data_IF_453164400408
#
_entry.id   IF_453164400408
#
_cell.length_a   1.000
_cell.length_b   1.000
_cell.length_c   1.000
_cell.angle_alpha   90.00
_cell.angle_beta   90.00
_cell.angle_gamma   90.00
#
_symmetry.space_group_name_H-M   'P 1'
#
loop_
_entity.id
_entity.type
_entity.pdbx_description
1 polymer ?
#
# COMPACT_ATOMS: atom_id res chain seq x y z
N UNK A 1 -17.59 -3.09 -28.61
CA UNK A 1 -18.23 -3.61 -27.47
C UNK A 1 -18.60 -1.91 -26.36
N UNK A 2 -19.93 -1.79 -26.31
CA UNK A 2 -20.37 -0.60 -25.32
C UNK A 2 -19.56 -0.74 -24.32
N UNK A 3 -19.10 0.31 -24.44
CA UNK A 3 -18.23 0.90 -22.86
C UNK A 3 -19.26 1.86 -21.99
N UNK A 4 -19.28 1.55 -20.82
CA UNK A 4 -19.72 2.14 -19.40
C UNK A 4 -19.74 3.17 -18.80
N UNK A 5 -18.38 3.16 -19.06
CA UNK A 5 -17.33 3.62 -18.10
C UNK A 5 -15.73 3.47 -18.54
N UNK A 6 -14.67 4.60 -18.12
CA UNK A 6 -13.87 4.24 -18.88
C UNK A 6 -12.86 5.12 -17.15
N UNK A 7 -12.03 4.15 -17.05
CA UNK A 7 -11.23 4.65 -16.30
C UNK A 7 -9.73 5.22 -16.32
N UNK A 8 -9.20 6.15 -16.27
CA UNK A 8 -7.79 6.67 -16.45
C UNK A 8 -6.93 6.12 -15.70
N UNK A 9 -6.21 5.44 -15.37
CA UNK A 9 -4.80 5.22 -14.44
C UNK A 9 -4.05 6.45 -14.54
N UNK A 10 -3.00 7.06 -13.70
CA UNK A 10 -2.36 8.22 -13.51
C UNK A 10 -2.03 9.39 -14.61
N UNK A 11 -3.49 9.27 -14.39
CA UNK A 11 -4.16 10.67 -15.62
C UNK A 11 -4.23 12.01 -15.28
N UNK A 12 -4.21 12.11 -14.12
CA UNK A 12 -4.44 13.53 -13.43
C UNK A 12 -3.12 14.67 -14.17
N UNK A 13 -1.81 14.65 -14.73
CA UNK A 13 -1.19 15.04 -16.08
C UNK A 13 -1.79 15.62 -17.42
N UNK A 14 -2.80 14.18 -17.57
CA UNK A 14 -3.52 14.75 -19.12
C UNK A 14 -4.43 15.74 -19.09
N UNK A 15 -4.25 17.04 -19.44
CA UNK A 15 -5.01 17.62 -19.88
C UNK A 15 -5.69 18.31 -20.80
N UNK A 16 -5.67 16.78 -21.86
CA UNK A 16 -5.90 16.92 -23.30
C UNK A 16 -7.52 15.86 -23.29
N UNK A 17 -7.64 15.73 -21.87
CA UNK A 17 -8.96 15.17 -21.83
C UNK A 17 -9.53 15.90 -20.38
N UNK A 18 -10.68 15.84 -19.98
CA UNK A 18 -11.67 16.46 -19.21
C UNK A 18 -12.54 15.64 -18.83
N UNK A 19 -12.02 14.42 -17.67
CA UNK A 19 -12.72 13.68 -17.17
C UNK A 19 -14.20 14.16 -16.13
N UNK A 20 -15.34 13.44 -15.90
CA UNK A 20 -16.26 13.93 -15.75
C UNK A 20 -16.27 13.44 -13.55
N UNK A 21 -14.94 12.71 -13.55
CA UNK A 21 -14.25 12.72 -11.95
C UNK A 21 -12.64 12.51 -12.42
N UNK A 22 -12.46 13.61 -11.29
CA UNK A 22 -11.01 13.51 -10.72
C UNK A 22 -10.83 13.01 -9.59
N UNK A 23 -10.19 11.64 -8.75
CA UNK A 23 -9.84 11.43 -7.93
C UNK A 23 -7.88 11.65 -7.90
N UNK A 24 -7.99 11.99 -6.79
CA UNK A 24 -6.00 12.30 -6.50
C UNK A 24 -6.24 11.57 -5.27
N UNK A 25 -5.18 10.85 -5.29
CA UNK A 25 -4.33 9.88 -4.23
C UNK A 25 -3.49 10.60 -3.30
N UNK A 26 -3.50 10.87 -2.19
CA UNK A 26 -2.54 11.51 -1.40
C UNK A 26 -2.06 10.19 -0.32
N UNK A 27 -0.40 10.16 -0.26
CA UNK A 27 0.03 9.71 1.00
C UNK A 27 0.18 10.23 1.95
N UNK A 28 -0.12 9.30 2.98
CA UNK A 28 -0.77 10.45 4.33
C UNK A 28 0.89 10.38 4.88
N UNK A 29 1.88 9.35 4.44
CA UNK A 29 3.22 9.44 4.97
C UNK A 29 4.37 10.52 3.99
N UNK A 30 3.64 10.91 3.02
CA UNK A 30 4.28 12.35 2.63
C UNK A 30 3.51 13.61 2.21
N UNK A 31 3.02 14.43 3.26
CA UNK A 31 2.24 14.95 3.10
C UNK A 31 2.86 16.04 2.20
N UNK A 32 1.79 16.69 1.04
CA UNK A 32 2.28 17.70 0.05
C UNK A 32 2.78 18.92 0.05
N UNK A 33 2.22 19.37 1.36
CA UNK A 33 2.84 20.30 1.96
C UNK A 33 4.19 20.39 2.33
N UNK A 34 4.91 19.49 1.94
CA UNK A 34 6.50 19.07 3.04
C UNK A 34 6.70 18.45 2.05
N UNK A 35 6.37 18.21 0.13
CA UNK A 35 7.33 17.74 -0.88
C UNK A 35 7.57 18.99 -1.86
N UNK A 36 8.74 18.70 -2.48
CA UNK A 36 8.74 20.17 -3.38
C UNK A 36 8.87 18.69 -5.06
N UNK A 37 8.31 20.12 -6.45
CA UNK A 37 8.94 19.30 -7.86
C UNK A 37 9.76 18.60 -7.24
N UNK A 38 9.84 17.82 -8.75
CA UNK A 38 11.00 16.87 -9.30
C UNK A 38 11.63 17.70 -9.88
N UNK A 39 12.74 18.13 -9.93
CA UNK A 39 13.85 16.68 -9.36
C UNK A 39 13.92 16.67 -8.37
N UNK A 40 14.01 18.33 -6.93
CA UNK A 40 13.63 18.23 -5.85
C UNK A 40 13.28 17.80 -4.87
N UNK A 41 12.15 17.17 -5.17
CA UNK A 41 10.94 15.88 -4.52
C UNK A 41 9.99 15.10 -5.29
N UNK A 42 9.41 14.74 -5.31
CA UNK A 42 8.36 13.79 -5.86
C UNK A 42 7.20 14.29 -6.02
N UNK A 43 7.18 15.59 -5.84
CA UNK A 43 5.90 16.20 -6.84
C UNK A 43 6.21 16.42 -8.33
N UNK A 44 4.60 15.63 -8.79
CA UNK A 44 5.02 15.58 -10.42
C UNK A 44 3.95 16.72 -11.03
N UNK A 45 3.25 17.34 -10.02
CA UNK A 45 2.15 18.96 -10.56
C UNK A 45 2.40 19.71 -9.77
N UNK A 46 2.25 20.94 -9.64
CA UNK A 46 1.96 22.51 -9.06
C UNK A 46 1.01 21.46 -7.94
N UNK A 47 0.79 22.31 -6.39
CA UNK A 47 -0.19 21.77 -5.63
C UNK A 47 -1.49 22.76 -6.27
N UNK A 48 -1.12 23.65 -6.36
CA UNK A 48 -2.09 24.80 -6.81
C UNK A 48 -3.29 23.97 -8.37
N UNK A 49 -2.57 23.26 -9.31
CA UNK A 49 -3.51 22.36 -9.61
C UNK A 49 -4.52 21.40 -8.67
N UNK A 50 -4.65 21.07 -7.71
CA UNK A 50 -4.76 20.48 -6.90
C UNK A 50 -6.73 21.27 -7.11
N UNK A 51 -6.69 21.89 -7.36
CA UNK A 51 -8.23 22.14 -7.60
C UNK A 51 -9.23 21.61 -8.51
N UNK A 52 -8.50 20.61 -9.56
CA UNK A 52 -8.98 20.38 -10.74
C UNK A 52 -9.89 19.18 -10.75
N UNK A 53 -9.02 18.43 -8.97
CA UNK A 53 -9.57 17.69 -8.06
C UNK A 53 -11.17 17.23 -7.96
N UNK A 54 -12.30 16.33 -7.80
CA UNK A 54 -13.12 16.66 -7.45
C UNK A 54 -13.20 15.68 -6.06
N UNK A 55 -12.10 14.27 -5.96
CA UNK A 55 -12.13 13.32 -4.75
C UNK A 55 -10.83 13.84 -4.37
N UNK A 56 -10.25 13.64 -2.63
CA UNK A 56 -9.15 12.94 -2.50
C UNK A 56 -9.67 11.82 -1.80
N UNK A 57 -8.17 11.10 -2.00
CA UNK A 57 -8.45 9.89 -1.52
C UNK A 57 -7.05 9.48 -0.24
N UNK A 58 -6.63 10.43 0.82
CA UNK A 58 -5.53 10.05 1.27
C UNK A 58 -5.26 8.75 2.22
N UNK A 59 -4.22 8.03 1.83
CA UNK A 59 -4.01 6.64 1.86
C UNK A 59 -3.18 6.45 3.17
N UNK A 60 -2.64 5.40 3.44
CA UNK A 60 -2.18 5.04 4.27
C UNK A 60 -2.21 5.60 5.79
N UNK A 61 -3.16 5.96 6.35
CA UNK A 61 -3.61 6.55 7.20
C UNK A 61 -2.77 5.80 8.74
N UNK A 62 -2.14 6.31 9.52
CA UNK A 62 -2.07 5.48 10.61
C UNK A 62 -3.60 5.36 11.11
N UNK A 63 -3.64 3.76 12.35
CA UNK A 63 -4.66 3.66 12.92
C UNK A 63 -5.44 4.51 13.66
N UNK A 64 -4.97 5.02 14.41
CA UNK A 64 -5.16 5.82 15.62
C UNK A 64 -4.75 7.52 15.27
N UNK A 65 -4.97 8.01 13.71
CA UNK A 65 -4.91 9.13 13.28
C UNK A 65 -6.03 10.11 13.99
N UNK A 66 -5.05 11.57 14.46
CA UNK A 66 -5.51 12.17 15.38
C UNK A 66 -7.10 12.94 14.36
N UNK A 67 -7.88 13.98 15.01
CA UNK A 67 -8.73 14.42 14.64
C UNK A 67 -8.01 16.11 13.53
N UNK A 68 -7.03 16.24 14.33
CA UNK A 68 -6.42 17.69 14.19
C UNK A 68 -5.91 17.41 13.10
N UNK A 69 -5.09 16.16 12.89
CA UNK A 69 -4.20 15.93 11.48
C UNK A 69 -5.18 15.52 10.13
N UNK A 70 -6.53 15.42 10.27
CA UNK A 70 -7.30 14.81 9.21
C UNK A 70 -7.88 16.50 9.22
N UNK A 71 -7.90 17.24 9.69
CA UNK A 71 -8.26 19.02 9.54
C UNK A 71 -7.61 19.57 9.12
N UNK A 72 -6.33 19.16 9.47
CA UNK A 72 -4.90 20.41 8.47
C UNK A 72 -5.02 19.85 6.99
N UNK A 73 -4.89 18.56 7.18
CA UNK A 73 -4.73 17.59 5.89
C UNK A 73 -5.99 17.93 4.88
N UNK A 74 -7.54 17.84 5.60
CA UNK A 74 -7.97 18.89 4.64
C UNK A 74 -8.61 20.20 4.36
N UNK A 75 -7.86 20.68 5.19
CA UNK A 75 -7.61 22.78 5.17
C UNK A 75 -6.34 22.43 3.73
N UNK A 76 -5.63 21.77 3.71
CA UNK A 76 -4.31 22.07 2.93
C UNK A 76 -5.23 21.37 1.18
N UNK A 77 -5.63 20.27 1.32
CA UNK A 77 -6.10 19.75 0.10
C UNK A 77 -7.36 20.47 -0.33
N UNK A 78 -8.34 20.91 0.26
CA UNK A 78 -9.34 21.13 -0.67
C UNK A 78 -9.00 23.04 -0.81
N UNK A 79 -9.41 23.10 -1.97
CA UNK A 79 -9.45 24.42 -2.48
C UNK A 79 -10.78 25.17 -2.89
N UNK A 80 -11.41 24.06 -3.08
CA UNK A 80 -12.76 24.86 -3.46
C UNK A 80 -14.09 23.88 -3.10
N UNK A 81 -15.57 24.43 -2.74
CA UNK A 81 -16.75 23.74 -2.22
C UNK A 81 -16.63 22.50 -2.35
N UNK A 82 -16.73 21.87 -3.35
CA UNK A 82 -17.32 20.84 -4.15
C UNK A 82 -16.54 19.47 -3.55
N UNK A 83 -15.38 19.67 -3.43
CA UNK A 83 -13.95 18.96 -3.03
C UNK A 83 -14.68 18.17 -1.96
N UNK A 84 -14.28 16.84 -1.94
CA UNK A 84 -14.03 15.89 -0.78
C UNK A 84 -13.15 14.96 -0.58
N UNK A 85 -12.91 15.22 0.95
CA UNK A 85 -11.68 14.41 1.75
C UNK A 85 -12.19 12.82 2.04
N UNK A 86 -11.17 11.97 1.49
CA UNK A 86 -12.13 10.41 2.24
C UNK A 86 -10.66 9.75 2.51
N UNK A 87 -10.06 9.41 3.63
CA UNK A 87 -9.16 8.61 4.52
C UNK A 87 -9.50 7.58 4.74
N UNK A 88 -8.32 6.42 4.47
CA UNK A 88 -8.37 5.64 4.19
C UNK A 88 -6.93 4.48 4.93
N UNK A 89 -7.09 3.29 5.41
CA UNK A 89 -6.31 2.89 6.28
C UNK A 89 -5.65 1.17 5.10
N UNK A 90 -4.71 0.85 4.98
CA UNK A 90 -4.04 -0.12 4.90
C UNK A 90 -4.89 -1.37 6.31
N UNK A 91 -5.40 -2.35 5.47
CA UNK A 91 -5.96 -3.20 6.85
C UNK A 91 -5.08 -4.52 6.15
N UNK A 92 -4.74 -5.65 6.94
CA UNK A 92 -4.15 -6.39 6.76
C UNK A 92 -4.95 -7.85 6.73
N UNK A 93 -5.15 -8.35 5.96
CA UNK A 93 -6.16 -9.52 5.57
C UNK A 93 -5.45 -10.62 6.91
N UNK A 94 -6.02 -11.68 6.98
CA UNK A 94 -5.79 -12.75 7.39
C UNK A 94 -5.17 -13.95 6.37
N UNK A 95 -3.75 -14.35 6.77
CA UNK A 95 -3.57 -14.71 5.74
C UNK A 95 -4.09 -15.99 4.98
N UNK A 96 -4.37 -16.03 3.71
CA UNK A 96 -4.71 -17.19 3.13
C UNK A 96 -3.56 -18.41 2.67
N UNK A 97 -3.99 -19.64 2.58
CA UNK A 97 -2.93 -20.82 1.92
C UNK A 97 -2.87 -20.12 0.47
N UNK A 98 -1.84 -20.31 0.54
CA UNK A 98 -1.82 -20.28 -1.18
C UNK A 98 -2.36 -21.60 -2.26
N UNK A 99 -2.26 -22.75 -1.24
CA UNK A 99 -2.26 -24.29 -1.85
C UNK A 99 -3.44 -24.87 -0.97
N UNK A 100 -4.55 -24.21 -0.54
CA UNK A 100 -5.51 -25.07 0.05
C UNK A 100 -5.72 -26.55 0.74
N UNK A 101 -5.43 -26.97 -0.85
CA UNK A 101 -5.32 -29.11 -0.39
C UNK A 101 -4.34 -29.14 0.10
N UNK A 102 -2.90 -28.39 0.51
CA UNK A 102 -2.10 -28.48 1.47
C UNK A 102 -2.19 -28.01 2.64
N UNK A 103 -2.94 -27.35 2.99
CA UNK A 103 -2.92 -27.10 4.45
C UNK A 103 -3.68 -27.76 5.63
N UNK A 104 -3.69 -28.65 6.53
CA UNK A 104 -4.76 -29.05 7.65
C UNK A 104 -5.45 -28.21 8.48
N UNK A 105 -4.28 -26.75 8.47
CA UNK A 105 -4.41 -25.92 10.28
C UNK A 105 -4.35 -24.88 9.54
N UNK A 106 -5.52 -23.88 10.11
CA UNK A 106 -4.91 -22.62 10.05
C UNK A 106 -3.68 -21.49 11.16
N UNK A 107 -3.14 -20.70 10.52
CA UNK A 107 -2.09 -20.38 11.26
C UNK A 107 -2.64 -19.41 12.83
N UNK A 108 -1.69 -20.04 13.61
CA UNK A 108 -2.53 -19.87 15.21
C UNK A 108 -1.69 -18.48 15.28
N UNK A 109 -2.24 -17.83 16.24
CA UNK A 109 -1.78 -16.20 17.69
C UNK A 109 0.05 -16.66 17.82
N UNK A 110 0.90 -15.45 17.40
CA UNK A 110 2.17 -15.61 18.49
C UNK A 110 2.64 -17.13 17.26
N UNK A 111 2.48 -17.93 16.25
CA UNK A 111 3.06 -18.64 15.49
C UNK A 111 4.54 -17.96 15.29
N UNK A 112 5.53 -18.51 14.94
CA UNK A 112 5.98 -18.69 14.08
C UNK A 112 6.46 -18.57 12.28
N UNK A 113 6.66 -17.04 12.28
CA UNK A 113 6.48 -16.97 10.67
C UNK A 113 7.79 -15.99 9.69
N UNK A 114 8.04 -16.92 9.32
CA UNK A 114 9.21 -15.70 7.81
C UNK A 114 8.13 -15.19 6.87
N UNK A 115 8.59 -14.13 6.53
CA UNK A 115 7.96 -12.83 6.46
C UNK A 115 8.89 -12.75 4.76
N UNK A 116 7.81 -13.22 3.88
CA UNK A 116 8.55 -13.13 2.34
C UNK A 116 7.70 -11.56 1.65
N UNK A 117 8.24 -10.85 0.88
CA UNK A 117 7.93 -9.40 -0.12
C UNK A 117 8.76 -9.49 -1.03
N UNK A 118 8.06 -9.05 -1.87
CA UNK A 118 8.28 -8.47 -3.20
C UNK A 118 7.62 -7.01 -3.90
N UNK A 119 7.57 -5.82 -2.86
CA UNK A 119 6.87 -4.91 -2.96
C UNK A 119 7.75 -3.66 -2.33
N UNK A 120 8.03 -2.13 -3.28
CA UNK A 120 8.33 -1.27 -2.83
C UNK A 120 8.90 -0.79 -1.16
N UNK A 121 7.15 -1.31 -0.62
CA UNK A 121 7.74 -0.13 1.16
C UNK A 121 6.78 -1.98 1.57
N UNK A 122 8.16 -2.83 1.97
CA UNK A 122 7.86 -3.83 2.80
C UNK A 122 7.68 -3.93 4.67
N UNK A 123 7.91 -2.57 5.39
CA UNK A 123 7.41 -1.89 6.35
C UNK A 123 6.51 -2.21 6.78
N UNK A 124 5.25 -1.81 6.53
CA UNK A 124 4.20 -2.36 7.06
C UNK A 124 3.45 -3.07 7.15
N UNK A 125 3.85 -4.44 5.81
CA UNK A 125 3.62 -5.39 5.75
C UNK A 125 3.60 -6.10 6.91
N UNK A 126 5.29 -6.14 7.12
CA UNK A 126 6.06 -6.83 8.34
C UNK A 126 5.59 -6.75 9.95
N UNK A 127 5.33 -5.03 10.43
CA UNK A 127 4.65 -4.54 11.08
C UNK A 127 3.21 -5.21 11.45
N UNK A 128 2.41 -5.37 10.36
CA UNK A 128 1.25 -5.67 10.29
C UNK A 128 1.00 -7.26 11.13
N UNK A 129 1.97 -8.22 10.33
CA UNK A 129 2.30 -9.74 11.06
C UNK A 129 3.02 -10.01 12.46
N UNK A 130 3.86 -8.42 12.86
CA UNK A 130 4.35 -8.88 13.85
C UNK A 130 3.59 -8.58 15.10
N UNK A 131 1.89 -7.95 15.02
CA UNK A 131 0.57 -7.62 15.76
C UNK A 131 0.40 -9.12 16.26
N UNK A 132 0.14 -10.27 15.44
CA UNK A 132 -0.12 -11.77 15.03
C UNK A 132 0.77 -12.57 15.40
N UNK A 133 1.81 -12.48 14.90
CA UNK A 133 2.93 -13.89 14.54
C UNK A 133 4.15 -13.26 14.78
N UNK A 134 4.79 -14.16 15.61
CA UNK A 134 6.54 -13.89 15.88
C UNK A 134 6.96 -14.25 14.54
N UNK A 135 7.09 -12.88 14.18
CA UNK A 135 8.14 -12.83 12.57
C UNK A 135 9.91 -13.55 13.23
N UNK A 136 10.37 -14.43 12.45
CA UNK A 136 11.74 -14.75 12.49
C UNK A 136 12.96 -14.21 11.46
N UNK A 137 11.92 -14.16 10.68
CA UNK A 137 12.88 -13.82 9.35
C UNK A 137 12.17 -12.78 8.35
N UNK A 138 12.91 -12.26 7.67
CA UNK A 138 12.24 -10.24 7.10
C UNK A 138 12.90 -11.15 5.93
N UNK A 139 12.30 -11.44 4.47
CA UNK A 139 13.17 -11.43 3.21
C UNK A 139 12.40 -10.68 2.61
N UNK A 140 13.43 -9.88 1.74
CA UNK A 140 12.57 -8.90 0.95
C UNK A 140 13.65 -8.78 -0.64
N UNK A 141 12.68 -9.20 -1.91
CA UNK A 141 13.27 -8.72 -2.78
C UNK A 141 12.88 -7.66 -3.82
N UNK A 142 12.96 -7.25 -4.84
CA UNK A 142 12.82 -6.12 -5.44
C UNK A 142 11.35 -5.79 -5.80
N UNK A 143 10.43 -4.62 -5.88
CA UNK A 143 9.26 -4.59 -6.38
C UNK A 143 9.24 -5.38 -7.42
N UNK A 144 7.55 -6.08 -7.38
CA UNK A 144 7.54 -7.27 -8.82
C UNK A 144 8.52 -7.67 -9.24
N UNK A 145 9.49 -8.62 -7.62
CA UNK A 145 10.50 -9.29 -8.27
C UNK A 145 9.95 -10.76 -8.93
N UNK A 146 10.21 -11.36 -9.71
CA UNK A 146 9.74 -12.73 -10.45
C UNK A 146 10.65 -13.90 -9.79
N UNK A 147 9.72 -14.57 -9.14
CA UNK A 147 10.41 -15.39 -8.57
C UNK A 147 11.43 -16.85 -9.14
N UNK A 148 12.59 -17.53 -8.51
CA UNK A 148 12.95 -18.59 -9.94
C UNK A 148 13.23 -19.20 -8.64
N UNK A 149 13.80 -20.70 -9.07
CA UNK A 149 14.47 -21.63 -8.52
C UNK A 149 14.87 -21.55 -7.13
N UNK A 150 16.08 -20.43 -7.62
CA UNK A 150 16.77 -19.83 -6.11
C UNK A 150 16.36 -19.47 -5.39
N UNK A 151 15.57 -18.28 -4.88
CA UNK A 151 14.60 -18.05 -4.22
C UNK A 151 13.67 -19.13 -3.67
N UNK A 152 13.20 -20.74 -4.63
CA UNK A 152 12.95 -21.57 -3.78
C UNK A 152 13.79 -21.96 -3.11
N UNK A 153 14.89 -22.30 -2.93
CA UNK A 153 16.36 -22.56 -2.72
C UNK A 153 16.45 -22.32 -1.09
N UNK A 154 16.36 -20.80 -1.58
CA UNK A 154 16.37 -20.09 -0.22
C UNK A 154 15.52 -20.22 0.87
N UNK A 155 14.15 -20.39 0.30
CA UNK A 155 13.15 -20.54 1.18
C UNK A 155 13.16 -21.80 2.39
N UNK A 156 13.55 -22.77 1.23
CA UNK A 156 13.24 -24.36 1.76
C UNK A 156 14.42 -24.35 2.61
N UNK A 157 15.65 -23.68 2.42
CA UNK A 157 16.93 -23.41 3.41
C UNK A 157 16.38 -23.00 4.56
N UNK A 158 15.62 -21.53 4.49
CA UNK A 158 14.86 -21.06 5.76
C UNK A 158 14.18 -22.08 6.54
N UNK A 159 13.16 -22.76 6.32
CA UNK A 159 12.34 -23.95 6.07
C UNK A 159 12.91 -25.25 7.05
N UNK A 160 14.49 -25.23 6.60
CA UNK A 160 14.85 -26.53 7.45
C UNK A 160 15.59 -26.23 8.63
N UNK A 161 15.96 -24.60 8.51
CA UNK A 161 16.60 -24.48 9.74
C UNK A 161 15.04 -24.30 10.93
N UNK A 162 14.25 -23.73 10.16
CA UNK A 162 12.46 -23.32 11.53
C UNK A 162 11.22 -24.05 10.80
N UNK A 163 11.04 -25.72 11.23
CA UNK A 163 10.93 -26.47 10.88
C UNK A 163 9.45 -26.27 11.20
N UNK A 164 9.30 -25.73 12.17
CA UNK A 164 7.75 -24.91 12.77
C UNK A 164 7.47 -23.76 11.93
N UNK A 165 8.00 -23.15 11.06
CA UNK A 165 7.51 -21.57 10.56
C UNK A 165 6.97 -21.95 9.39
N UNK A 166 5.72 -20.95 9.38
CA UNK A 166 5.17 -20.73 8.22
C UNK A 166 5.76 -19.60 7.26
N UNK A 167 5.61 -20.15 6.06
CA UNK A 167 5.79 -18.57 5.35
C UNK A 167 4.69 -17.64 5.15
N UNK A 168 4.88 -16.69 5.14
CA UNK A 168 3.62 -15.56 5.11
C UNK A 168 4.29 -14.45 3.58
N UNK A 169 3.85 -14.44 2.57
CA UNK A 169 4.37 -13.71 1.28
C UNK A 169 3.25 -12.63 1.01
N UNK A 170 3.76 -11.26 0.47
CA UNK A 170 3.03 -10.55 -0.46
C UNK A 170 2.92 -11.23 -2.07
N UNK A 171 1.01 -11.00 -2.09
CA UNK A 171 1.11 -10.88 -3.62
C UNK A 171 1.74 -10.30 -4.65
#
# INVERSE_FOLDING_TARGET
>A
PEVDLVVMDDGFQHRYVEPKVNIVMIDATRPVQHDRMLPAGNLRDLPEQLHRAHYFIVTKCPENMAPIDRRILRKVLVRVAYQRVYFTRFESFRPRPLFPEFVDEELNYGQQVIAMSGIGNPGPFVEGLRNNYKVIEDVRFDDHHVYRVNDMKLVANMLAKHPKAAIIMTE
#
